data_IF_570825243059
#
_entry.id   IF_570825243059
#
_cell.length_a   1.000
_cell.length_b   1.000
_cell.length_c   1.000
_cell.angle_alpha   90.00
_cell.angle_beta   90.00
_cell.angle_gamma   90.00
#
_symmetry.space_group_name_H-M   'P 1'
#
loop_
_entity.id
_entity.type
_entity.pdbx_description
1 polymer ?
#
# COMPACT_ATOMS: atom_id res chain seq x y z
N UNK A 1 -59.66 22.32 9.34
CA UNK A 1 -58.75 22.83 9.04
C UNK A 1 -57.60 22.87 7.78
N UNK A 2 -57.01 23.15 6.55
CA UNK A 2 -56.36 22.72 6.06
C UNK A 2 -54.90 22.56 6.49
N UNK A 3 -54.26 21.32 6.22
CA UNK A 3 -52.42 21.21 6.28
C UNK A 3 -52.00 21.65 5.01
N UNK A 4 -50.87 22.73 5.58
CA UNK A 4 -49.91 23.22 3.59
C UNK A 4 -48.38 22.22 4.01
N UNK A 5 -48.52 21.86 3.53
CA UNK A 5 -47.22 21.87 2.59
C UNK A 5 -46.78 20.78 1.40
N UNK A 6 -47.17 21.09 0.32
CA UNK A 6 -47.22 20.59 -0.73
C UNK A 6 -45.21 20.97 -1.28
N UNK A 7 -44.34 20.40 -0.77
CA UNK A 7 -42.96 20.39 -1.60
C UNK A 7 -42.85 19.94 -2.45
N UNK A 8 -42.80 19.96 -3.58
CA UNK A 8 -42.57 19.34 -4.45
C UNK A 8 -41.09 20.42 -4.93
N UNK A 9 -40.61 19.47 -5.85
CA UNK A 9 -39.42 19.96 -5.72
C UNK A 9 -37.90 19.03 -5.28
N UNK A 10 -37.99 18.20 -6.10
CA UNK A 10 -36.00 17.79 -6.34
C UNK A 10 -35.49 16.59 -7.58
N UNK A 11 -36.06 17.69 -8.85
CA UNK A 11 -36.11 17.40 -10.23
C UNK A 11 -33.86 17.03 -10.03
N UNK A 12 -33.50 16.14 -9.64
CA UNK A 12 -32.17 16.01 -9.51
C UNK A 12 -31.61 15.55 -11.31
N UNK A 13 -31.14 16.74 -11.68
CA UNK A 13 -30.77 17.14 -13.05
C UNK A 13 -29.69 15.79 -13.11
N UNK A 14 -29.16 14.54 -13.53
CA UNK A 14 -27.83 13.83 -13.34
C UNK A 14 -26.82 14.62 -14.75
N UNK A 15 -25.35 14.56 -14.05
CA UNK A 15 -25.00 14.83 -14.78
C UNK A 15 -24.44 13.69 -15.95
N UNK A 16 -24.56 14.21 -17.71
CA UNK A 16 -23.96 13.62 -18.43
C UNK A 16 -22.58 12.79 -18.24
N UNK A 17 -22.61 11.22 -18.62
CA UNK A 17 -21.73 10.31 -18.25
C UNK A 17 -20.56 10.85 -19.05
N UNK A 18 -19.10 11.74 -18.88
CA UNK A 18 -18.46 11.86 -19.82
C UNK A 18 -17.71 10.13 -20.47
N UNK A 19 -17.75 9.83 -21.40
CA UNK A 19 -17.65 8.11 -22.31
C UNK A 19 -16.11 8.99 -22.65
N UNK A 20 -15.19 7.94 -21.63
CA UNK A 20 -13.90 7.90 -22.00
C UNK A 20 -13.62 7.18 -23.07
N UNK A 21 -13.08 7.43 -23.89
CA UNK A 21 -12.22 7.05 -24.99
C UNK A 21 -10.84 6.37 -24.50
N UNK A 22 -10.58 5.01 -24.64
CA UNK A 22 -9.18 4.85 -24.61
C UNK A 22 -8.52 5.19 -26.00
N UNK A 23 -7.59 5.68 -25.84
CA UNK A 23 -6.63 5.85 -27.41
C UNK A 23 -6.03 5.19 -27.11
N UNK A 24 -5.82 3.72 -27.78
CA UNK A 24 -5.10 2.62 -28.27
C UNK A 24 -4.23 3.31 -29.43
N UNK A 25 -3.26 3.80 -29.19
CA UNK A 25 -2.52 3.89 -30.74
C UNK A 25 -0.64 4.08 -29.79
N UNK A 26 0.13 3.22 -29.63
CA UNK A 26 1.56 3.13 -29.88
C UNK A 26 1.94 1.65 -30.04
N UNK A 27 1.66 1.37 -31.50
CA UNK A 27 2.66 -0.02 -32.08
C UNK A 27 3.77 0.20 -31.94
N UNK A 28 3.76 -1.43 -31.37
CA UNK A 28 5.28 -1.61 -31.36
C UNK A 28 6.08 -1.73 -32.33
N UNK A 29 7.38 -1.88 -32.17
CA UNK A 29 7.83 -2.02 -33.51
C UNK A 29 9.54 -2.47 -33.16
N UNK A 30 10.33 -3.63 -33.70
CA UNK A 30 11.39 -3.90 -32.93
C UNK A 30 12.82 -4.13 -33.02
N UNK A 31 13.76 -4.11 -32.80
CA UNK A 31 15.03 -4.70 -32.67
C UNK A 31 15.45 -3.61 -33.08
N UNK A 32 16.81 -3.15 -32.40
CA UNK A 32 18.48 -3.06 -32.77
C UNK A 32 19.24 -4.23 -31.79
N UNK A 33 19.79 -5.09 -32.28
CA UNK A 33 20.74 -5.83 -32.08
C UNK A 33 22.22 -4.84 -32.54
N UNK A 34 22.60 -4.89 -31.06
CA UNK A 34 23.90 -4.45 -30.71
C UNK A 34 24.62 -5.11 -29.67
N UNK A 35 25.36 -6.43 -30.31
CA UNK A 35 26.55 -7.18 -29.78
C UNK A 35 27.84 -6.58 -29.27
N UNK A 36 28.67 -7.10 -28.50
CA UNK A 36 29.30 -6.40 -27.52
C UNK A 36 30.83 -5.78 -28.02
N UNK A 37 31.19 -5.09 -27.07
CA UNK A 37 32.61 -5.09 -26.55
C UNK A 37 33.09 -3.94 -25.43
N UNK A 38 32.72 -3.90 -24.45
CA UNK A 38 34.44 -3.24 -23.59
C UNK A 38 34.09 -3.55 -22.16
N UNK A 39 35.14 -4.61 -21.83
CA UNK A 39 36.15 -4.59 -20.83
C UNK A 39 35.56 -3.38 -19.89
N UNK A 40 35.17 -3.16 -18.72
CA UNK A 40 35.52 -2.28 -17.47
C UNK A 40 35.68 -3.15 -16.42
N UNK A 41 36.74 -3.31 -15.91
CA UNK A 41 37.73 -3.67 -15.02
C UNK A 41 36.84 -3.30 -13.66
N UNK A 42 36.69 -3.92 -12.16
CA UNK A 42 36.42 -3.86 -10.77
C UNK A 42 35.74 -3.18 -10.68
N UNK A 43 34.88 -3.18 -9.73
CA UNK A 43 34.44 -2.92 -8.03
C UNK A 43 33.64 -4.00 -7.92
N UNK A 44 34.42 -5.14 -6.88
CA UNK A 44 34.19 -5.51 -5.71
C UNK A 44 33.29 -5.03 -4.68
N UNK A 45 32.21 -4.42 -5.45
CA UNK A 45 31.42 -3.59 -4.48
C UNK A 45 30.86 -4.52 -2.87
N UNK A 46 31.99 -4.33 -2.19
CA UNK A 46 31.57 -5.15 -0.60
C UNK A 46 30.47 -3.92 -0.49
N UNK A 47 29.47 -5.04 -0.31
CA UNK A 47 28.00 -5.16 0.57
C UNK A 47 29.15 -5.44 2.07
N UNK A 48 28.96 -4.49 2.47
CA UNK A 48 28.51 -4.08 3.89
C UNK A 48 27.12 -4.85 3.97
N UNK A 49 27.40 -6.04 4.24
CA UNK A 49 26.30 -6.77 4.91
C UNK A 49 25.80 -5.82 6.30
N UNK A 50 25.17 -4.59 6.29
CA UNK A 50 24.64 -4.15 7.63
C UNK A 50 24.18 -5.68 8.14
N UNK A 51 24.79 -5.15 9.50
CA UNK A 51 24.12 -6.21 10.77
C UNK A 51 22.92 -5.80 10.41
N UNK A 52 22.33 -6.53 10.21
CA UNK A 52 20.70 -6.29 10.25
C UNK A 52 20.45 -7.45 11.36
N UNK A 53 20.46 -7.17 12.72
CA UNK A 53 19.46 -7.68 14.00
C UNK A 53 18.65 -8.24 13.17
N UNK A 54 18.21 -9.64 13.73
CA UNK A 54 17.30 -10.70 13.64
C UNK A 54 16.12 -9.57 13.91
N UNK A 55 15.96 -9.08 14.62
CA UNK A 55 15.00 -7.99 15.14
C UNK A 55 14.74 -7.26 14.10
N UNK A 56 15.46 -6.38 13.06
CA UNK A 56 15.18 -5.98 12.12
C UNK A 56 14.80 -6.51 10.81
N UNK A 57 15.05 -8.00 10.39
CA UNK A 57 15.27 -8.42 9.72
C UNK A 57 13.41 -9.28 9.97
N UNK A 58 13.11 -9.72 11.45
CA UNK A 58 11.65 -10.27 11.65
C UNK A 58 10.93 -8.38 11.42
N UNK A 59 11.40 -7.59 11.80
CA UNK A 59 10.10 -6.29 11.55
C UNK A 59 10.07 -6.34 9.75
N UNK A 60 10.98 -5.93 9.21
CA UNK A 60 10.45 -5.56 7.88
C UNK A 60 10.29 -7.03 7.14
N UNK A 61 10.08 -8.33 7.28
CA UNK A 61 9.14 -9.79 7.31
C UNK A 61 8.02 -9.18 7.36
N UNK A 62 7.27 -9.05 8.44
CA UNK A 62 5.94 -8.44 8.94
C UNK A 62 5.42 -7.00 8.51
N UNK A 63 6.24 -6.51 8.32
CA UNK A 63 5.95 -4.89 7.39
C UNK A 63 5.62 -5.22 5.95
N UNK A 64 6.09 -6.43 5.10
CA UNK A 64 5.93 -6.53 3.83
C UNK A 64 4.97 -7.55 3.43
N UNK A 65 4.73 -8.69 4.63
CA UNK A 65 3.55 -9.00 4.66
C UNK A 65 2.05 -8.51 4.94
N UNK A 66 1.93 -7.49 5.61
CA UNK A 66 0.92 -6.75 6.56
C UNK A 66 1.08 -5.90 5.27
N UNK A 67 2.14 -5.35 4.61
CA UNK A 67 1.68 -4.34 3.33
C UNK A 67 1.11 -4.86 2.05
N UNK A 68 1.47 -6.28 2.09
CA UNK A 68 1.08 -7.04 0.72
C UNK A 68 -0.17 -7.63 1.15
N UNK A 69 -0.68 -7.89 1.94
CA UNK A 69 -2.31 -7.88 2.45
C UNK A 69 -2.70 -7.00 2.07
N UNK A 70 -2.68 -5.92 3.02
CA UNK A 70 -3.71 -4.69 2.54
C UNK A 70 -4.07 -4.49 1.47
N UNK A 71 -2.86 -4.11 0.09
CA UNK A 71 -3.04 -4.08 -1.02
C UNK A 71 -3.92 -5.09 -1.17
N UNK A 72 -4.19 -6.67 -1.02
CA UNK A 72 -4.98 -7.25 -1.82
C UNK A 72 -5.96 -7.21 -1.47
N UNK A 73 -6.77 -6.73 -0.24
CA UNK A 73 -7.74 -6.32 0.64
C UNK A 73 -8.06 -4.88 -0.59
N UNK A 74 -7.43 -3.89 -0.38
CA UNK A 74 -7.86 -2.55 -1.17
C UNK A 74 -8.37 -3.30 -2.89
N UNK A 75 -7.31 -4.21 -3.72
CA UNK A 75 -7.54 -4.17 -4.70
C UNK A 75 -8.52 -5.52 -5.11
N UNK A 76 -9.01 -6.32 -4.07
CA UNK A 76 -9.94 -7.19 -4.10
C UNK A 76 -11.22 -6.58 -2.98
N UNK A 77 -11.82 -5.94 -3.39
CA UNK A 77 -13.10 -5.33 -1.95
C UNK A 77 -14.27 -6.58 -1.84
N UNK A 78 -14.04 -7.22 -2.69
CA UNK A 78 -15.02 -8.31 -2.42
C UNK A 78 -15.00 -9.60 -2.23
N UNK A 79 -13.77 -10.04 -1.21
CA UNK A 79 -13.43 -10.89 -0.55
C UNK A 79 -12.58 -10.53 0.49
N UNK A 80 -13.82 -11.15 1.41
CA UNK A 80 -13.68 -10.43 2.80
C UNK A 80 -12.21 -11.41 3.90
N UNK A 81 -12.16 -12.29 3.06
CA UNK A 81 -11.00 -13.43 3.93
C UNK A 81 -9.86 -11.89 3.47
N UNK A 82 -9.16 -11.25 2.70
CA UNK A 82 -8.31 -10.49 2.93
C UNK A 82 -8.20 -9.22 3.42
N UNK A 83 -9.44 -8.89 3.98
CA UNK A 83 -9.76 -7.90 4.86
C UNK A 83 -9.12 -8.77 6.05
N UNK A 84 -10.09 -9.24 6.36
CA UNK A 84 -9.65 -10.03 7.95
C UNK A 84 -7.90 -10.31 8.09
N UNK A 85 -7.95 -10.41 6.95
CA UNK A 85 -6.04 -11.08 7.14
C UNK A 85 -4.55 -9.95 7.18
N UNK A 86 -6.19 -8.89 6.48
CA UNK A 86 -4.90 -7.67 6.86
C UNK A 86 -4.85 -7.00 7.69
N UNK A 87 -6.11 -6.60 8.41
CA UNK A 87 -6.14 -6.50 10.07
C UNK A 87 -5.68 -7.40 10.78
N UNK A 88 -5.58 -8.46 10.93
CA UNK A 88 -4.94 -9.27 11.43
C UNK A 88 -3.29 -9.42 11.81
N UNK A 89 -3.05 -9.02 10.52
CA UNK A 89 -1.35 -8.82 10.53
C UNK A 89 -0.55 -7.52 10.60
N UNK A 90 -1.51 -6.71 10.18
CA UNK A 90 -1.41 -5.17 11.18
C UNK A 90 -1.25 -5.46 12.53
N UNK A 91 -2.65 -6.07 13.26
CA UNK A 91 -2.12 -6.17 14.61
C UNK A 91 -0.90 -6.58 14.92
N UNK A 92 -0.68 -8.05 14.22
CA UNK A 92 0.73 -8.52 14.37
C UNK A 92 2.10 -7.49 14.62
N UNK A 93 1.78 -6.49 13.61
CA UNK A 93 3.20 -6.12 13.05
C UNK A 93 3.02 -4.91 14.56
N UNK A 94 1.93 -4.24 14.66
CA UNK A 94 2.22 -3.41 15.53
C UNK A 94 2.55 -4.14 17.23
N UNK A 95 2.11 -5.29 17.38
CA UNK A 95 2.69 -6.08 18.80
C UNK A 95 4.30 -6.41 18.72
N UNK A 96 4.36 -6.56 17.34
CA UNK A 96 6.21 -6.74 17.43
C UNK A 96 6.66 -5.62 17.63
N UNK A 97 6.24 -4.44 16.88
CA UNK A 97 6.91 -3.00 16.83
C UNK A 97 6.21 -2.12 18.41
N UNK A 98 5.73 -2.41 19.29
CA UNK A 98 5.56 -1.97 21.02
C UNK A 98 6.38 -3.18 21.90
N UNK A 99 6.74 -4.08 21.03
CA UNK A 99 7.57 -5.13 22.14
C UNK A 99 9.01 -4.71 21.95
N UNK A 100 9.05 -4.28 20.54
CA UNK A 100 10.86 -4.73 19.97
C UNK A 100 11.72 -2.77 19.74
N UNK A 101 10.53 -2.13 19.57
CA UNK A 101 10.59 -0.56 19.20
C UNK A 101 11.35 -0.37 17.91
N UNK A 102 10.30 -1.20 17.12
CA UNK A 102 11.19 -1.25 15.51
C UNK A 102 10.38 -0.05 14.62
N UNK A 103 8.91 0.79 15.04
CA UNK A 103 8.98 1.41 14.37
C UNK A 103 9.82 2.61 13.82
N UNK A 104 9.10 2.94 12.83
CA UNK A 104 10.05 4.17 11.87
C UNK A 104 9.18 5.34 11.84
N UNK A 105 8.02 5.05 11.49
CA UNK A 105 7.08 6.56 11.37
C UNK A 105 6.74 7.56 12.46
N UNK A 106 5.89 8.60 12.54
CA UNK A 106 6.19 9.82 13.46
C UNK A 106 4.82 8.89 14.65
N UNK A 107 4.04 8.44 13.96
CA UNK A 107 2.91 7.96 15.19
C UNK A 107 3.20 6.35 15.69
N UNK A 108 3.41 6.22 16.90
CA UNK A 108 3.86 4.71 17.30
C UNK A 108 2.70 4.14 17.80
N UNK A 109 2.96 2.62 17.36
CA UNK A 109 1.68 1.40 17.26
C UNK A 109 0.67 1.05 18.29
N UNK A 110 0.76 2.04 19.61
CA UNK A 110 -0.43 1.97 20.30
C UNK A 110 -0.91 3.14 20.57
N UNK A 111 -1.17 3.61 19.20
CA UNK A 111 -1.68 5.22 19.27
C UNK A 111 -3.52 5.11 18.99
N UNK A 112 -4.20 5.28 19.13
CA UNK A 112 -5.59 4.99 19.17
C UNK A 112 -6.01 5.22 18.01
N UNK A 113 -5.44 6.04 16.89
CA UNK A 113 -5.23 6.62 15.70
C UNK A 113 -5.95 5.38 14.86
N UNK A 114 -5.25 4.14 15.14
CA UNK A 114 -4.74 2.86 14.42
C UNK A 114 -5.89 1.94 14.15
N UNK A 115 -7.10 1.99 15.47
CA UNK A 115 -7.94 1.62 16.09
C UNK A 115 -9.23 1.67 15.36
N UNK A 116 -9.90 0.54 14.60
CA UNK A 116 -10.05 -0.82 15.15
C UNK A 116 -8.97 -1.67 14.07
N UNK A 117 -8.45 -1.35 13.42
CA UNK A 117 -7.79 -2.23 11.76
C UNK A 117 -6.35 -2.00 11.89
N UNK A 118 -5.34 -1.25 12.78
CA UNK A 118 -4.07 -1.07 12.82
C UNK A 118 -3.27 -0.91 11.27
N UNK A 119 -4.56 -0.97 10.18
CA UNK A 119 -3.73 -1.14 8.58
C UNK A 119 -3.48 0.59 7.82
N UNK A 120 -4.13 1.89 9.37
CA UNK A 120 -3.44 3.23 8.55
C UNK A 120 -1.74 3.20 9.40
N UNK A 121 -1.57 2.42 9.97
CA UNK A 121 0.14 2.18 10.78
C UNK A 121 0.39 1.34 9.70
N UNK A 122 0.35 0.29 9.61
CA UNK A 122 1.03 -0.15 8.06
C UNK A 122 1.27 0.32 7.24
N UNK A 123 0.45 1.25 6.47
CA UNK A 123 0.48 2.26 5.51
C UNK A 123 1.56 3.19 5.82
N UNK A 124 1.92 4.55 6.80
CA UNK A 124 2.72 4.61 7.47
C UNK A 124 4.37 4.30 7.69
N UNK A 125 4.65 3.39 7.92
CA UNK A 125 5.53 2.62 8.44
C UNK A 125 5.93 1.52 6.94
N UNK A 126 5.06 1.72 5.94
CA UNK A 126 5.55 1.18 4.53
C UNK A 126 6.09 2.54 3.63
N UNK A 127 5.47 3.65 4.06
CA UNK A 127 5.42 4.64 2.94
C UNK A 127 7.22 5.10 3.28
N UNK A 128 6.96 5.06 4.50
CA UNK A 128 9.03 5.62 5.39
C UNK A 128 9.74 4.98 4.20
N UNK A 129 9.62 3.58 4.28
CA UNK A 129 10.01 2.71 3.10
C UNK A 129 10.48 2.75 2.23
N UNK A 130 9.60 4.15 1.45
CA UNK A 130 10.53 4.54 -0.09
C UNK A 130 10.72 3.76 -0.81
N UNK A 131 9.45 2.90 -1.38
CA UNK A 131 9.39 1.91 -2.89
C UNK A 131 9.39 2.80 -3.97
#
# INVERSE_FOLDING_TARGET
MPDPITGEGLTRRRPKSRTWEPRTCCTRSPTSRRSPSAAVETATAGTKARHTSPTNTRALYLLRRAALSDRLSLAHPDVEDFLTDAVQLAHQLAEFDRKHDTHVGPIGPSAIEWDPSHRPYVRQEYDHWGW
#
